data_IF_227850000404
#
_entry.id   IF_227850000404
#
_cell.length_a   1.000
_cell.length_b   1.000
_cell.length_c   1.000
_cell.angle_alpha   90.00
_cell.angle_beta   90.00
_cell.angle_gamma   90.00
#
_symmetry.space_group_name_H-M   'P 1'
#
loop_
_entity.id
_entity.type
_entity.pdbx_description
1 polymer ?
#
# COMPACT_ATOMS: atom_id res chain seq x y z
N UNK A 1 -74.02 -13.01 37.92
CA UNK A 1 -73.38 -11.83 36.96
C UNK A 1 -72.75 -13.46 36.63
N UNK A 2 -72.59 -13.53 35.09
CA UNK A 2 -71.99 -14.20 34.27
C UNK A 2 -70.97 -13.46 33.03
N UNK A 3 -69.80 -12.88 33.14
CA UNK A 3 -68.69 -12.64 32.52
C UNK A 3 -67.92 -13.29 31.09
N UNK A 4 -68.78 -13.15 29.99
CA UNK A 4 -68.70 -13.97 28.95
C UNK A 4 -67.14 -13.68 28.64
N UNK A 5 -66.43 -14.67 28.33
CA UNK A 5 -64.92 -14.58 28.06
C UNK A 5 -64.68 -13.46 26.41
N UNK A 6 -64.29 -12.72 26.67
CA UNK A 6 -64.18 -12.32 25.04
C UNK A 6 -63.21 -13.11 24.51
N UNK A 7 -63.24 -13.95 23.53
CA UNK A 7 -62.33 -14.51 22.52
C UNK A 7 -61.32 -13.48 21.58
N UNK A 8 -59.89 -13.01 22.36
CA UNK A 8 -59.28 -12.40 21.68
C UNK A 8 -58.85 -13.25 20.69
N UNK A 9 -58.96 -12.87 19.54
CA UNK A 9 -58.21 -13.29 18.55
C UNK A 9 -56.74 -13.08 18.34
N UNK A 10 -56.20 -14.32 18.56
CA UNK A 10 -54.74 -14.12 18.75
C UNK A 10 -54.00 -13.60 17.73
N UNK A 11 -53.12 -12.25 17.08
CA UNK A 11 -52.99 -12.10 16.09
C UNK A 11 -51.22 -12.81 16.30
N UNK A 12 -51.47 -13.58 14.49
CA UNK A 12 -50.60 -13.86 14.47
C UNK A 12 -49.41 -13.02 13.79
N UNK A 13 -48.57 -12.27 13.88
CA UNK A 13 -47.90 -11.53 13.12
C UNK A 13 -47.05 -12.71 12.16
N UNK A 14 -47.76 -12.58 10.69
CA UNK A 14 -46.55 -13.48 9.63
C UNK A 14 -45.87 -13.40 9.31
N UNK A 15 -44.35 -13.89 10.32
CA UNK A 15 -43.30 -14.24 10.46
C UNK A 15 -42.96 -14.58 8.87
N UNK A 16 -43.14 -15.66 8.21
CA UNK A 16 -43.45 -15.37 6.65
C UNK A 16 -43.10 -14.71 5.66
N UNK A 17 -43.84 -13.60 6.03
CA UNK A 17 -44.00 -12.34 4.93
C UNK A 17 -42.98 -11.35 5.42
N UNK A 18 -42.22 -11.15 6.43
CA UNK A 18 -41.17 -9.97 6.76
C UNK A 18 -39.85 -10.91 6.69
N UNK A 19 -39.68 -12.41 6.72
CA UNK A 19 -38.58 -13.11 5.89
C UNK A 19 -38.66 -13.07 4.31
N UNK A 20 -39.77 -13.19 3.97
CA UNK A 20 -39.85 -12.89 2.39
C UNK A 20 -39.39 -12.03 1.75
N UNK A 21 -40.26 -10.82 2.64
CA UNK A 21 -39.96 -8.81 1.65
C UNK A 21 -38.08 -8.47 2.00
N UNK A 22 -37.50 -9.32 3.31
CA UNK A 22 -36.43 -9.33 3.57
C UNK A 22 -35.32 -9.86 3.06
N UNK A 23 -35.65 -11.08 2.01
CA UNK A 23 -35.02 -11.88 1.11
C UNK A 23 -35.18 -11.25 0.02
N UNK A 24 -36.14 -11.07 -0.74
CA UNK A 24 -36.52 -10.21 -2.03
C UNK A 24 -35.86 -8.52 -1.86
N UNK A 25 -35.74 -8.01 -0.74
CA UNK A 25 -34.81 -6.86 -0.59
C UNK A 25 -33.23 -7.08 -0.75
N UNK A 26 -32.74 -8.23 -0.05
CA UNK A 26 -31.49 -8.55 -0.16
C UNK A 26 -31.02 -9.24 -1.47
N UNK A 27 -32.15 -9.60 -2.27
CA UNK A 27 -31.90 -10.76 -3.65
C UNK A 27 -31.68 -9.11 -4.50
N UNK A 28 -32.66 -8.07 -4.53
CA UNK A 28 -32.57 -6.69 -5.32
C UNK A 28 -31.34 -6.14 -4.89
N UNK A 29 -30.89 -5.62 -3.81
CA UNK A 29 -29.30 -4.88 -3.75
C UNK A 29 -28.08 -6.38 -4.29
N UNK A 30 -28.36 -7.48 -4.13
CA UNK A 30 -27.38 -8.68 -4.69
C UNK A 30 -27.20 -8.55 -6.26
N UNK A 31 -28.39 -8.67 -7.04
CA UNK A 31 -28.82 -8.42 -8.24
C UNK A 31 -27.87 -6.98 -8.87
N UNK A 32 -28.50 -6.23 -8.36
CA UNK A 32 -27.87 -4.48 -8.45
C UNK A 32 -26.47 -4.52 -8.37
N UNK A 33 -26.21 -4.98 -7.30
CA UNK A 33 -24.39 -5.18 -7.09
C UNK A 33 -23.55 -5.95 -8.29
N UNK A 34 -24.47 -7.00 -8.82
CA UNK A 34 -24.24 -7.93 -9.45
C UNK A 34 -24.20 -7.29 -10.71
N UNK A 35 -25.05 -6.58 -11.24
CA UNK A 35 -25.45 -5.82 -12.50
C UNK A 35 -24.31 -4.56 -12.50
N UNK A 36 -23.76 -3.98 -11.37
CA UNK A 36 -22.98 -2.95 -11.81
C UNK A 36 -21.47 -4.00 -11.51
N UNK A 37 -21.18 -5.03 -11.41
CA UNK A 37 -20.08 -5.54 -11.17
C UNK A 37 -19.52 -6.17 -12.86
N UNK A 38 -20.94 -6.26 -13.06
CA UNK A 38 -20.72 -6.80 -14.68
C UNK A 38 -20.53 -5.89 -15.84
N UNK A 39 -21.42 -4.79 -15.57
CA UNK A 39 -21.45 -3.87 -16.61
C UNK A 39 -20.04 -2.99 -16.71
N UNK A 40 -19.20 -2.60 -15.43
CA UNK A 40 -17.90 -2.56 -15.19
C UNK A 40 -16.96 -3.53 -16.22
N UNK A 41 -17.24 -4.32 -15.25
CA UNK A 41 -16.35 -5.80 -16.46
C UNK A 41 -16.31 -5.62 -17.73
N UNK A 42 -17.69 -5.43 -18.27
CA UNK A 42 -17.73 -5.04 -19.48
C UNK A 42 -16.34 -4.05 -19.94
N UNK A 43 -16.53 -2.76 -19.58
CA UNK A 43 -15.72 -1.71 -19.50
C UNK A 43 -14.62 -1.86 -19.61
N UNK A 44 -14.10 -2.48 -18.22
CA UNK A 44 -12.56 -2.51 -18.02
C UNK A 44 -11.56 -3.38 -19.50
N UNK A 45 -12.71 -4.63 -19.79
CA UNK A 45 -12.04 -5.28 -21.38
C UNK A 45 -12.62 -4.51 -22.15
N UNK A 46 -13.29 -3.20 -22.25
CA UNK A 46 -13.38 -2.24 -23.72
C UNK A 46 -11.69 -1.23 -23.59
N UNK A 47 -11.44 -1.27 -22.29
CA UNK A 47 -10.60 -0.06 -21.91
C UNK A 47 -9.25 -0.68 -22.59
N UNK A 48 -8.75 -1.71 -21.87
CA UNK A 48 -7.57 -2.55 -22.30
C UNK A 48 -7.00 -2.93 -23.69
N UNK A 49 -8.78 -2.72 -24.46
CA UNK A 49 -8.70 -3.23 -26.17
C UNK A 49 -8.71 -1.90 -26.98
N UNK A 50 -8.54 -0.26 -26.41
CA UNK A 50 -8.78 1.00 -26.94
C UNK A 50 -7.64 1.67 -26.42
N UNK A 51 -7.18 1.51 -25.32
CA UNK A 51 -5.66 2.23 -25.33
C UNK A 51 -4.29 1.86 -25.68
N UNK A 52 -4.13 1.04 -25.43
CA UNK A 52 -3.11 0.26 -26.02
C UNK A 52 -2.38 0.25 -27.42
N UNK A 53 -3.07 0.18 -27.78
CA UNK A 53 -2.73 0.03 -30.02
C UNK A 53 -2.35 1.31 -30.68
N UNK A 54 -2.97 2.56 -30.42
CA UNK A 54 -2.14 3.17 -31.16
C UNK A 54 -1.41 4.08 -30.67
N UNK A 55 -0.75 4.17 -29.38
CA UNK A 55 0.45 5.39 -29.00
C UNK A 55 1.09 3.73 -29.05
N UNK A 56 1.49 2.74 -28.51
CA UNK A 56 2.46 1.57 -28.99
C UNK A 56 3.42 1.44 -30.20
N UNK A 57 2.33 1.37 -31.38
CA UNK A 57 2.45 1.09 -32.02
C UNK A 57 3.30 2.49 -33.46
N UNK A 58 2.68 3.47 -33.26
CA UNK A 58 3.58 4.97 -33.69
C UNK A 58 5.06 4.93 -33.21
N UNK A 59 5.08 4.57 -31.54
CA UNK A 59 6.10 4.72 -30.72
C UNK A 59 6.99 3.95 -31.44
N UNK A 60 6.81 2.55 -31.77
CA UNK A 60 7.81 1.33 -32.24
C UNK A 60 8.21 1.61 -33.55
N UNK A 61 7.08 2.22 -34.81
CA UNK A 61 7.37 2.55 -35.67
C UNK A 61 8.59 3.68 -35.62
N UNK A 62 8.32 4.77 -34.90
CA UNK A 62 9.27 5.81 -35.00
C UNK A 62 11.12 5.17 -34.54
N UNK A 63 10.86 4.20 -33.06
CA UNK A 63 11.90 4.08 -32.60
C UNK A 63 12.69 2.68 -33.67
N UNK A 64 11.62 2.18 -34.61
CA UNK A 64 12.51 1.19 -35.64
C UNK A 64 13.31 2.47 -36.80
N UNK A 65 12.45 3.48 -37.19
CA UNK A 65 13.15 4.00 -38.37
C UNK A 65 14.15 5.22 -37.65
N UNK A 66 14.12 5.30 -36.18
CA UNK A 66 15.77 5.81 -35.68
C UNK A 66 16.88 4.90 -35.58
N UNK A 67 16.52 3.81 -35.47
CA UNK A 67 17.03 2.45 -35.28
C UNK A 67 18.25 2.53 -36.47
N UNK A 68 16.91 2.25 -37.87
CA UNK A 68 17.80 2.00 -39.13
C UNK A 68 18.55 3.62 -39.31
N UNK A 69 18.42 4.55 -39.23
CA UNK A 69 18.89 5.84 -39.62
C UNK A 69 20.38 6.14 -38.75
N UNK A 70 20.55 4.92 -37.67
CA UNK A 70 21.73 4.86 -36.64
C UNK A 70 22.66 4.31 -37.51
N UNK A 71 22.26 2.58 -37.63
CA UNK A 71 22.43 2.18 -38.34
C UNK A 71 23.51 2.30 -39.98
N UNK A 72 22.62 3.02 -40.65
CA UNK A 72 23.32 3.80 -41.68
C UNK A 72 24.39 4.60 -41.93
N UNK A 73 24.32 5.41 -40.61
CA UNK A 73 25.53 6.31 -40.10
C UNK A 73 26.58 5.44 -39.86
N UNK A 74 26.25 4.25 -39.20
CA UNK A 74 27.51 3.89 -38.07
C UNK A 74 28.08 3.17 -39.37
N UNK A 75 27.40 2.43 -40.65
CA UNK A 75 28.26 1.60 -41.62
C UNK A 75 28.89 3.15 -42.23
N UNK A 76 28.63 4.15 -42.96
CA UNK A 76 29.37 5.01 -43.90
C UNK A 76 29.94 5.61 -42.55
N UNK A 77 30.18 5.74 -41.26
CA UNK A 77 31.41 5.91 -40.54
C UNK A 77 32.51 4.54 -40.46
N UNK A 78 32.04 3.80 -40.20
CA UNK A 78 32.99 2.98 -40.46
C UNK A 78 33.74 2.37 -41.87
N UNK A 79 33.26 2.70 -42.71
CA UNK A 79 33.51 2.66 -43.95
C UNK A 79 35.15 3.94 -44.65
N UNK A 80 34.87 4.58 -43.23
CA UNK A 80 35.78 5.67 -43.52
C UNK A 80 36.77 5.79 -42.62
N UNK A 81 36.85 4.93 -41.81
CA UNK A 81 38.20 4.91 -40.32
C UNK A 81 39.29 4.11 -40.92
N UNK A 82 40.32 3.99 -41.87
CA UNK A 82 41.29 3.56 -41.55
C UNK A 82 42.25 3.90 -40.12
N UNK A 83 43.12 3.10 -39.74
CA UNK A 83 43.14 3.98 -37.98
C UNK A 83 43.87 5.08 -38.06
N UNK A 84 43.95 6.07 -37.08
CA UNK A 84 44.81 7.18 -37.13
C UNK A 84 45.89 7.25 -36.27
N UNK A 85 46.14 5.85 -35.45
CA UNK A 85 47.18 5.58 -34.79
C UNK A 85 48.25 4.76 -35.25
N UNK A 86 49.44 4.89 -35.24
CA UNK A 86 50.60 3.73 -36.34
C UNK A 86 50.76 2.67 -35.91
N UNK A 87 50.00 2.12 -34.70
CA UNK A 87 50.51 0.64 -34.36
C UNK A 87 48.85 0.06 -33.26
N UNK A 88 49.50 -0.99 -32.88
CA UNK A 88 48.44 -1.77 -32.50
C UNK A 88 48.19 -1.61 -30.82
N UNK A 89 49.43 -0.96 -30.41
CA UNK A 89 49.74 -0.70 -29.00
C UNK A 89 49.36 0.69 -27.80
N UNK A 90 48.59 1.59 -29.01
CA UNK A 90 48.04 2.67 -28.67
C UNK A 90 46.74 2.66 -29.42
N UNK A 91 45.99 3.12 -27.68
CA UNK A 91 44.42 3.35 -28.34
C UNK A 91 43.83 4.92 -28.43
N UNK A 92 43.31 4.62 -29.47
CA UNK A 92 42.56 5.86 -30.60
C UNK A 92 41.49 6.16 -29.71
N UNK A 93 41.06 7.48 -29.25
CA UNK A 93 40.34 7.90 -28.28
C UNK A 93 39.81 9.30 -29.02
N UNK A 94 39.14 9.98 -29.58
CA UNK A 94 39.13 11.13 -30.49
C UNK A 94 40.28 11.86 -31.18
N UNK A 95 41.06 10.94 -32.15
CA UNK A 95 41.64 11.46 -32.68
C UNK A 95 43.54 11.95 -31.92
N UNK A 96 43.39 11.29 -31.09
CA UNK A 96 44.42 11.18 -29.96
C UNK A 96 44.43 9.91 -29.30
N UNK A 97 46.22 9.47 -29.67
CA UNK A 97 46.57 7.99 -29.24
C UNK A 97 46.84 8.10 -28.08
N UNK A 98 46.54 7.25 -27.18
CA UNK A 98 47.16 6.92 -25.81
C UNK A 98 48.06 5.14 -25.63
N UNK A 99 48.86 5.30 -25.32
CA UNK A 99 49.88 4.46 -24.48
C UNK A 99 49.94 3.97 -23.19
N UNK A 100 49.52 3.18 -22.63
CA UNK A 100 49.34 3.22 -21.21
C UNK A 100 50.45 1.41 -21.17
N UNK A 101 51.61 1.81 -19.57
CA UNK A 101 52.60 0.80 -19.38
C UNK A 101 52.09 -0.43 -18.87
N UNK A 102 52.66 -1.67 -19.49
CA UNK A 102 52.14 -2.95 -18.90
C UNK A 102 51.98 -2.75 -17.16
N UNK A 103 50.79 -4.13 -16.85
CA UNK A 103 50.89 -4.17 -15.84
C UNK A 103 52.19 -4.82 -15.14
N UNK A 104 52.48 -3.88 -13.74
CA UNK A 104 53.39 -4.35 -12.78
C UNK A 104 54.85 -3.64 -13.07
N UNK A 105 54.36 -3.16 -14.43
CA UNK A 105 55.55 -1.46 -14.45
C UNK A 105 55.32 -0.14 -13.32
N UNK A 106 55.87 -0.52 -11.99
CA UNK A 106 55.64 1.06 -11.61
C UNK A 106 57.41 1.56 -11.68
N UNK A 107 56.84 3.00 -11.73
CA UNK A 107 58.07 4.09 -12.42
C UNK A 107 57.79 5.54 -11.39
N UNK A 108 58.90 5.98 -11.45
CA UNK A 108 58.64 7.54 -10.80
C UNK A 108 57.86 8.00 -12.20
N UNK A 109 57.53 9.30 -11.23
CA UNK A 109 56.37 10.36 -12.03
C UNK A 109 57.53 10.94 -13.13
N UNK A 110 58.85 10.82 -12.52
CA UNK A 110 59.59 11.92 -13.42
C UNK A 110 60.41 10.62 -14.99
N UNK A 111 60.06 9.91 -14.31
CA UNK A 111 60.60 8.40 -15.41
C UNK A 111 59.38 7.71 -15.79
N UNK A 112 58.20 7.96 -16.00
CA UNK A 112 57.13 7.81 -16.65
C UNK A 112 57.32 9.01 -17.44
N UNK A 113 56.92 10.36 -17.42
CA UNK A 113 57.43 11.35 -17.84
C UNK A 113 58.06 11.32 -19.27
N UNK A 114 59.61 10.64 -19.04
CA UNK A 114 60.84 10.52 -20.12
C UNK A 114 60.50 9.18 -20.65
N UNK A 115 60.10 8.29 -20.15
CA UNK A 115 59.53 7.33 -21.08
C UNK A 115 58.32 7.45 -21.96
N UNK A 116 57.46 8.55 -21.73
CA UNK A 116 56.55 9.27 -22.74
C UNK A 116 56.94 10.30 -23.38
N UNK A 117 58.10 10.67 -23.38
CA UNK A 117 58.78 11.63 -24.19
C UNK A 117 59.62 11.03 -25.15
N UNK A 118 60.21 9.62 -24.69
CA UNK A 118 60.99 8.58 -25.97
C UNK A 118 60.21 8.08 -26.55
N UNK A 119 58.90 8.18 -26.67
CA UNK A 119 58.01 7.29 -27.26
C UNK A 119 57.57 8.58 -28.18
N UNK A 120 57.59 9.93 -28.43
CA UNK A 120 57.20 10.85 -29.22
C UNK A 120 56.14 11.64 -28.32
N UNK A 121 55.49 11.00 -27.37
CA UNK A 121 54.18 11.52 -26.54
C UNK A 121 54.61 12.27 -25.21
N UNK A 122 53.59 12.60 -24.56
CA UNK A 122 53.45 13.37 -23.22
C UNK A 122 52.92 12.50 -22.52
N UNK A 123 53.06 12.24 -20.86
CA UNK A 123 52.26 12.33 -19.65
C UNK A 123 50.14 13.35 -19.88
N UNK A 124 49.53 12.63 -19.80
CA UNK A 124 48.10 12.88 -20.06
C UNK A 124 47.73 14.00 -19.34
N UNK A 125 47.42 15.15 -20.52
CA UNK A 125 46.57 16.33 -19.87
C UNK A 125 44.91 16.17 -19.60
N UNK A 126 44.10 16.31 -18.77
CA UNK A 126 43.01 16.17 -18.46
C UNK A 126 42.27 17.55 -18.49
N UNK A 127 41.61 17.81 -19.29
CA UNK A 127 41.07 18.94 -20.02
C UNK A 127 38.93 19.22 -19.62
N UNK A 128 38.58 17.57 -19.55
CA UNK A 128 37.66 17.13 -19.75
C UNK A 128 37.08 15.94 -18.74
N UNK A 129 35.82 16.20 -17.70
CA UNK A 129 35.51 15.01 -17.16
C UNK A 129 34.87 13.88 -17.94
N UNK A 130 34.73 14.01 -18.69
CA UNK A 130 33.95 12.67 -19.81
C UNK A 130 35.69 11.78 -20.03
N UNK A 131 36.74 12.44 -20.47
CA UNK A 131 38.00 12.20 -20.60
C UNK A 131 38.84 11.33 -19.46
N UNK A 132 38.57 11.86 -17.89
CA UNK A 132 38.11 11.66 -16.75
C UNK A 132 38.03 10.29 -16.83
N UNK A 133 36.46 10.07 -16.40
CA UNK A 133 35.61 8.39 -16.61
C UNK A 133 36.23 8.10 -17.81
N UNK A 134 36.22 7.91 -18.71
CA UNK A 134 37.01 7.25 -19.83
C UNK A 134 38.60 6.67 -19.30
N UNK A 135 39.60 7.40 -18.98
CA UNK A 135 40.69 6.68 -18.45
C UNK A 135 40.46 5.82 -17.11
N UNK A 136 39.60 6.73 -16.45
CA UNK A 136 39.72 6.10 -14.87
C UNK A 136 38.56 5.03 -14.80
N UNK A 137 38.15 4.35 -15.64
CA UNK A 137 36.96 3.24 -16.10
C UNK A 137 38.33 1.70 -16.25
N UNK A 138 39.30 1.76 -16.73
CA UNK A 138 40.23 0.95 -16.67
C UNK A 138 41.40 0.87 -16.25
N UNK A 139 41.96 1.74 -15.49
CA UNK A 139 43.32 1.96 -15.21
C UNK A 139 43.31 2.24 -13.87
N UNK A 140 43.52 1.51 -12.74
CA UNK A 140 43.47 1.83 -11.20
C UNK A 140 44.07 2.94 -10.42
N UNK A 141 46.05 2.31 -11.46
CA UNK A 141 47.26 3.65 -10.69
C UNK A 141 47.86 3.95 -11.71
N UNK A 142 47.92 5.01 -12.12
CA UNK A 142 48.55 5.52 -13.31
C UNK A 142 49.36 6.78 -13.12
N UNK A 143 50.51 7.48 -13.50
CA UNK A 143 50.66 9.01 -13.52
C UNK A 143 50.15 9.87 -14.76
N UNK A 144 50.03 11.13 -14.20
CA UNK A 144 49.35 11.86 -15.19
C UNK A 144 50.07 13.18 -15.09
N UNK A 145 50.39 13.97 -16.12
CA UNK A 145 51.35 15.02 -16.32
C UNK A 145 50.53 16.45 -15.63
N UNK A 146 50.48 16.33 -14.01
CA UNK A 146 49.77 17.35 -13.47
C UNK A 146 51.36 17.28 -12.33
N UNK A 147 52.23 18.30 -12.22
CA UNK A 147 52.90 18.94 -10.47
C UNK A 147 52.84 19.74 -10.43
N UNK A 148 53.72 20.34 -9.20
CA UNK A 148 53.49 21.56 -8.54
C UNK A 148 55.00 21.82 -8.28
N UNK A 149 56.16 20.93 -9.12
CA UNK A 149 58.07 20.99 -8.61
C UNK A 149 57.96 22.56 -9.52
N UNK A 150 56.97 23.40 -9.93
CA UNK A 150 57.73 25.20 -10.15
C UNK A 150 57.44 25.92 -9.16
N UNK A 151 56.44 26.12 -8.47
CA UNK A 151 55.99 26.45 -7.20
C UNK A 151 55.53 25.63 -6.49
N UNK A 152 55.78 25.16 -5.20
CA UNK A 152 55.26 24.57 -4.28
C UNK A 152 53.41 24.88 -3.97
N UNK A 153 52.73 23.78 -4.19
CA UNK A 153 51.19 24.33 -3.70
C UNK A 153 49.89 24.69 -5.52
N UNK A 154 51.08 25.35 -6.15
CA UNK A 154 50.54 25.44 -7.70
C UNK A 154 50.42 24.24 -8.33
N UNK A 155 49.79 23.95 -8.97
CA UNK A 155 49.47 22.87 -9.81
C UNK A 155 49.32 23.39 -11.36
N UNK A 156 50.31 22.77 -11.74
CA UNK A 156 50.43 23.04 -13.45
C UNK A 156 50.65 21.48 -14.26
N UNK A 157 50.01 21.87 -15.53
CA UNK A 157 49.91 20.57 -16.43
C UNK A 157 51.87 20.24 -16.83
N UNK A 158 51.75 19.61 -17.57
CA UNK A 158 53.33 19.12 -18.45
C UNK A 158 53.19 20.43 -19.87
N UNK A 159 52.18 21.00 -20.14
CA UNK A 159 52.35 21.88 -21.52
C UNK A 159 52.08 23.45 -20.38
N UNK A 160 52.79 23.60 -19.30
CA UNK A 160 52.76 24.79 -18.75
C UNK A 160 51.55 25.78 -18.41
N UNK A 161 50.20 24.81 -18.59
CA UNK A 161 48.66 25.35 -17.95
C UNK A 161 48.40 25.36 -16.66
N UNK A 162 47.88 26.00 -15.89
CA UNK A 162 47.96 26.39 -14.69
C UNK A 162 46.70 25.42 -14.28
N UNK A 163 45.75 25.01 -13.00
CA UNK A 163 44.90 24.51 -12.75
C UNK A 163 44.09 25.13 -12.13
N UNK A 164 43.16 25.91 -12.98
CA UNK A 164 42.05 26.52 -13.03
C UNK A 164 40.94 26.55 -12.28
N UNK A 165 40.36 27.37 -11.32
CA UNK A 165 39.50 27.16 -10.02
C UNK A 165 37.92 26.53 -9.92
N UNK A 166 37.35 25.57 -11.23
CA UNK A 166 36.42 25.16 -11.56
C UNK A 166 36.31 24.07 -11.66
N UNK A 167 38.15 23.19 -12.60
CA UNK A 167 37.80 22.01 -12.35
C UNK A 167 38.94 21.38 -11.33
N UNK A 168 39.36 22.66 -10.50
CA UNK A 168 40.22 22.19 -9.72
C UNK A 168 39.37 20.88 -8.67
N UNK A 169 38.66 21.72 -7.30
CA UNK A 169 37.32 21.58 -6.86
C UNK A 169 36.92 20.14 -6.85
N UNK A 170 36.59 20.15 -8.61
CA UNK A 170 35.88 18.39 -9.05
C UNK A 170 36.70 17.58 -8.90
N UNK A 171 38.00 17.62 -9.40
CA UNK A 171 38.85 16.81 -9.72
C UNK A 171 39.32 15.94 -8.27
N UNK A 172 40.54 17.43 -7.93
CA UNK A 172 40.85 16.64 -6.45
C UNK A 172 39.64 15.94 -5.32
N UNK A 173 38.21 16.09 -5.39
CA UNK A 173 37.48 15.69 -4.84
C UNK A 173 37.24 13.83 -5.32
N UNK A 174 37.24 14.09 -6.67
CA UNK A 174 36.94 12.68 -7.22
C UNK A 174 37.85 11.71 -6.83
N UNK A 175 39.61 12.16 -7.31
CA UNK A 175 40.59 11.00 -6.77
C UNK A 175 40.78 11.27 -5.43
N UNK A 176 40.64 12.13 -4.46
CA UNK A 176 40.41 11.50 -2.62
C UNK A 176 39.94 11.12 -2.74
N UNK A 177 38.78 10.61 -2.66
CA UNK A 177 37.47 9.77 -2.33
C UNK A 177 37.81 8.46 -3.27
N UNK A 178 38.58 8.17 -3.66
CA UNK A 178 39.34 6.47 -3.78
C UNK A 178 40.46 6.53 -3.51
N UNK A 179 41.09 7.57 -3.25
CA UNK A 179 42.58 6.92 -1.94
C UNK A 179 42.02 6.79 -0.25
N UNK A 180 40.91 7.64 0.10
CA UNK A 180 40.49 7.34 0.98
C UNK A 180 39.68 6.11 1.42
N UNK A 181 38.65 5.90 0.15
CA UNK A 181 37.85 4.06 -0.36
C UNK A 181 39.19 3.30 0.36
N UNK A 182 40.39 3.04 -0.05
CA UNK A 182 40.89 2.03 0.19
C UNK A 182 41.93 2.40 1.40
N UNK A 183 41.85 3.07 2.33
CA UNK A 183 42.29 3.57 3.31
C UNK A 183 40.93 3.13 4.43
N UNK A 184 39.76 2.81 4.35
CA UNK A 184 39.00 2.51 4.85
C UNK A 184 38.67 1.07 4.71
N UNK A 185 39.03 0.44 4.02
CA UNK A 185 39.02 -1.12 3.85
C UNK A 185 39.61 -2.15 4.49
N UNK A 186 41.07 -1.11 5.03
CA UNK A 186 41.78 -1.54 5.93
C UNK A 186 41.14 -0.97 7.69
N UNK A 187 40.37 -0.51 8.08
CA UNK A 187 39.97 0.19 9.42
C UNK A 187 38.63 -0.30 9.64
N UNK A 188 38.09 -1.33 9.14
CA UNK A 188 36.26 -2.08 8.90
C UNK A 188 36.82 -3.40 10.28
N UNK A 189 37.22 -3.53 10.86
CA UNK A 189 37.98 -4.97 11.12
C UNK A 189 38.26 -4.44 12.65
N UNK A 190 38.11 -2.95 13.42
CA UNK A 190 38.05 -2.90 14.83
C UNK A 190 36.86 -1.85 14.98
N UNK A 191 35.46 -2.41 15.47
CA UNK A 191 35.54 -2.61 17.06
C UNK A 191 34.96 -1.34 17.41
N UNK A 192 33.85 -1.13 16.98
CA UNK A 192 32.28 -1.53 18.19
C UNK A 192 32.21 -0.71 19.68
N UNK A 193 31.84 0.33 19.28
CA UNK A 193 31.22 1.11 20.71
C UNK A 193 30.81 2.39 20.13
N UNK A 194 29.27 2.07 20.84
CA UNK A 194 28.18 3.33 20.89
C UNK A 194 28.36 4.04 22.33
N UNK A 195 27.49 4.77 22.69
CA UNK A 195 26.61 5.92 21.82
C UNK A 195 26.32 7.71 21.99
N UNK A 196 25.13 7.65 20.28
CA UNK A 196 24.67 8.85 21.02
C UNK A 196 25.22 10.39 21.55
N UNK A 197 24.65 11.39 20.69
CA UNK A 197 23.44 12.51 21.45
C UNK A 197 23.15 13.69 19.97
N UNK A 198 21.97 13.75 19.70
CA UNK A 198 21.51 14.75 19.19
C UNK A 198 21.46 16.11 19.87
N UNK A 199 20.90 17.52 19.49
CA UNK A 199 20.30 18.32 17.69
C UNK A 199 21.16 19.02 17.37
N UNK A 200 21.16 20.67 17.17
CA UNK A 200 19.51 20.90 16.87
C UNK A 200 20.13 22.32 15.28
N UNK A 201 19.15 22.01 14.43
CA UNK A 201 18.51 22.95 13.67
C UNK A 201 19.25 24.00 12.98
N UNK A 202 18.41 24.20 11.72
CA UNK A 202 18.24 25.82 10.84
C UNK A 202 19.44 26.25 9.57
N UNK A 203 18.61 26.81 8.89
CA UNK A 203 17.77 27.09 8.66
C UNK A 203 18.15 27.64 6.92
N UNK A 204 16.71 28.37 5.81
CA UNK A 204 16.76 29.15 4.51
C UNK A 204 17.13 27.86 3.46
N UNK A 205 15.95 27.73 3.14
CA UNK A 205 14.79 28.70 2.49
C UNK A 205 14.76 29.04 0.77
N UNK A 206 13.83 28.23 -0.29
CA UNK A 206 14.03 28.22 -1.60
C UNK A 206 12.47 28.65 -1.37
N UNK A 207 11.75 29.81 -2.02
CA UNK A 207 10.90 30.15 -2.76
C UNK A 207 10.34 29.35 -3.93
N UNK A 208 9.66 28.50 -4.20
CA UNK A 208 8.97 28.43 -5.58
C UNK A 208 7.27 28.34 -5.75
N UNK A 209 6.83 28.36 -6.92
CA UNK A 209 5.56 29.46 -7.28
C UNK A 209 4.50 28.25 -6.81
N UNK A 210 3.29 28.43 -6.43
CA UNK A 210 2.44 28.06 -6.28
C UNK A 210 1.30 27.46 -7.34
N UNK A 211 1.46 26.39 -7.80
CA UNK A 211 1.13 25.78 -8.37
C UNK A 211 0.01 24.98 -7.27
N UNK A 212 -1.39 25.05 -7.70
CA UNK A 212 -2.49 24.69 -7.14
C UNK A 212 -2.65 22.91 -7.43
N UNK A 213 -2.29 22.43 -6.27
CA UNK A 213 -2.49 21.13 -6.77
C UNK A 213 -4.46 20.50 -6.14
N UNK A 214 -4.77 19.56 -6.96
CA UNK A 214 -6.03 19.08 -5.88
C UNK A 214 -5.40 18.62 -4.95
N UNK A 215 -6.41 18.71 -3.30
CA UNK A 215 -6.31 18.37 -2.37
C UNK A 215 -5.63 16.92 -2.58
N UNK A 216 -5.28 16.56 -1.69
CA UNK A 216 -4.65 14.86 -1.47
C UNK A 216 -5.67 13.90 -0.78
N UNK A 217 -6.01 13.64 -1.83
CA UNK A 217 -7.20 12.62 -1.27
C UNK A 217 -6.69 11.39 -0.95
N UNK A 218 -6.21 11.04 0.51
CA UNK A 218 -6.21 9.81 0.83
C UNK A 218 -6.86 8.39 0.29
N UNK A 219 -6.57 7.81 -0.78
CA UNK A 219 -7.30 6.66 -1.20
C UNK A 219 -6.72 5.17 0.14
N UNK A 220 -7.77 4.91 0.03
CA UNK A 220 -7.69 3.31 0.58
C UNK A 220 -6.77 2.41 0.02
N UNK A 221 -6.37 1.56 0.99
CA UNK A 221 -5.13 0.48 -0.05
C UNK A 221 -6.71 -0.53 -0.60
N UNK A 222 -6.01 -0.57 -1.95
CA UNK A 222 -7.17 -1.27 -2.64
C UNK A 222 -6.30 -2.72 -3.43
N UNK A 223 -7.26 -3.42 -3.88
CA UNK A 223 -6.56 -5.35 -4.31
C UNK A 223 -6.33 -5.68 -3.00
N UNK A 224 -5.25 -7.13 -3.06
CA UNK A 224 -5.46 -7.71 -2.13
C UNK A 224 -4.82 -7.40 -1.25
N UNK A 225 -3.58 -6.39 -0.73
CA UNK A 225 -3.30 -5.79 0.40
C UNK A 225 -4.35 -5.50 0.99
N UNK A 226 -5.46 -4.89 0.65
CA UNK A 226 -6.68 -5.05 1.62
C UNK A 226 -6.43 -5.40 2.99
N UNK A 227 -6.50 -6.53 2.85
CA UNK A 227 -6.56 -7.76 3.68
C UNK A 227 -5.09 -7.45 5.09
N UNK A 228 -4.29 -7.25 4.46
CA UNK A 228 -2.81 -7.08 5.53
C UNK A 228 -2.47 -5.54 5.88
N UNK A 229 -4.31 -4.47 5.87
CA UNK A 229 -4.30 -3.43 6.50
C UNK A 229 -5.70 -3.37 7.31
N UNK A 230 -5.47 -2.69 8.58
CA UNK A 230 -5.97 -2.45 10.05
C UNK A 230 -7.80 -2.82 9.66
N UNK A 231 -8.06 -1.82 8.56
CA UNK A 231 -9.19 -1.49 8.32
C UNK A 231 -9.75 -2.76 6.87
N UNK A 232 -9.08 -3.45 6.45
CA UNK A 232 -9.73 -4.61 6.07
C UNK A 232 -9.69 -5.98 7.11
N UNK A 233 -8.64 -5.86 7.64
CA UNK A 233 -8.98 -6.75 8.71
C UNK A 233 -9.88 -6.98 9.57
N UNK A 234 -10.47 -5.68 9.85
CA UNK A 234 -11.99 -5.09 10.49
C UNK A 234 -13.01 -5.41 9.69
N UNK A 235 -13.32 -5.10 8.69
CA UNK A 235 -14.08 -5.44 7.54
C UNK A 235 -14.18 -6.72 7.42
N UNK A 236 -12.97 -7.56 7.42
CA UNK A 236 -13.15 -9.22 7.66
C UNK A 236 -14.28 -9.97 8.95
N UNK A 237 -13.65 -9.02 9.87
CA UNK A 237 -14.19 -9.65 11.50
C UNK A 237 -15.64 -9.39 11.72
N UNK A 238 -16.01 -8.48 10.60
CA UNK A 238 -17.27 -7.48 10.68
C UNK A 238 -18.52 -8.32 9.87
N UNK A 239 -17.65 -8.73 8.84
CA UNK A 239 -18.39 -10.08 7.75
C UNK A 239 -18.69 -11.55 8.58
N UNK A 240 -17.42 -11.66 9.12
CA UNK A 240 -17.50 -13.06 9.94
C UNK A 240 -18.19 -13.00 10.94
N UNK A 241 -18.06 -12.17 11.98
CA UNK A 241 -18.80 -12.27 13.76
C UNK A 241 -20.16 -11.89 13.20
N UNK A 242 -20.36 -11.03 12.07
CA UNK A 242 -22.09 -10.48 11.58
C UNK A 242 -22.45 -11.85 10.67
N UNK A 243 -21.97 -12.37 9.97
CA UNK A 243 -22.43 -13.57 9.38
C UNK A 243 -23.05 -14.79 10.81
N UNK A 244 -21.77 -14.88 12.03
CA UNK A 244 -22.46 -15.41 12.59
C UNK A 244 -24.05 -15.31 13.76
N UNK A 245 -23.87 -13.76 13.56
CA UNK A 245 -25.17 -13.35 14.65
C UNK A 245 -26.69 -13.50 13.82
N UNK A 246 -26.84 -13.83 12.42
CA UNK A 246 -27.92 -14.16 11.89
C UNK A 246 -27.83 -15.60 11.73
N UNK A 247 -27.34 -16.30 11.65
CA UNK A 247 -27.18 -17.90 11.96
C UNK A 247 -27.71 -18.25 12.83
N UNK A 248 -26.46 -17.70 14.07
CA UNK A 248 -27.18 -18.25 15.75
C UNK A 248 -29.26 -17.72 15.80
N UNK A 249 -29.04 -16.64 15.49
CA UNK A 249 -30.52 -15.96 15.18
C UNK A 249 -31.49 -16.64 14.45
N UNK A 250 -31.18 -17.44 13.63
CA UNK A 250 -32.46 -18.30 12.88
C UNK A 250 -32.11 -19.45 12.95
N UNK A 251 -31.41 -20.17 13.28
CA UNK A 251 -31.12 -21.70 14.40
C UNK A 251 -31.62 -21.55 15.80
N UNK A 252 -32.17 -20.50 16.48
CA UNK A 252 -32.80 -20.70 17.46
C UNK A 252 -34.15 -20.83 17.24
N UNK A 253 -34.77 -20.76 16.32
CA UNK A 253 -36.20 -20.84 15.30
C UNK A 253 -36.72 -19.31 15.84
N UNK A 254 -36.14 -18.56 15.77
CA UNK A 254 -36.62 -16.91 16.43
C UNK A 254 -38.03 -16.96 17.74
N UNK A 255 -37.87 -17.49 18.80
CA UNK A 255 -38.90 -17.54 19.72
C UNK A 255 -39.34 -16.21 20.42
N UNK A 256 -38.62 -14.90 19.62
CA UNK A 256 -39.27 -13.86 19.91
C UNK A 256 -39.48 -13.12 18.72
N UNK A 257 -40.24 -13.23 17.90
CA UNK A 257 -39.84 -12.72 16.50
C UNK A 257 -39.93 -11.00 16.01
N UNK A 258 -40.79 -10.45 16.74
CA UNK A 258 -40.41 -9.05 16.80
C UNK A 258 -39.20 -8.36 17.04
N UNK A 259 -38.23 -8.97 17.88
CA UNK A 259 -36.76 -8.51 18.82
C UNK A 259 -35.71 -9.26 17.49
N UNK A 260 -35.66 -11.09 17.63
CA UNK A 260 -34.61 -10.99 16.88
C UNK A 260 -35.38 -11.21 14.96
N UNK A 261 -36.37 -10.69 15.01
CA UNK A 261 -36.90 -10.23 13.27
C UNK A 261 -35.67 -9.14 13.45
N UNK A 262 -35.36 -7.75 13.65
CA UNK A 262 -34.69 -6.88 14.36
C UNK A 262 -33.20 -6.95 13.76
N UNK A 263 -32.77 -8.21 15.04
CA UNK A 263 -31.15 -8.21 15.02
C UNK A 263 -30.71 -9.13 13.93
N UNK A 264 -31.89 -10.10 13.05
CA UNK A 264 -31.44 -10.93 12.15
C UNK A 264 -31.82 -9.38 10.58
N UNK A 265 -32.38 -8.95 10.35
CA UNK A 265 -32.57 -7.85 9.48
C UNK A 265 -31.44 -7.28 9.58
N UNK A 266 -30.56 -6.34 10.50
CA UNK A 266 -29.45 -5.94 10.31
C UNK A 266 -28.39 -6.69 10.63
N UNK A 267 -28.22 -7.68 10.68
CA UNK A 267 -27.28 -8.36 10.39
C UNK A 267 -26.97 -8.87 9.08
N UNK A 268 -28.15 -9.62 8.55
CA UNK A 268 -27.95 -9.43 6.89
C UNK A 268 -27.64 -8.44 6.05
N UNK A 269 -28.04 -7.49 6.19
CA UNK A 269 -28.53 -6.30 5.64
C UNK A 269 -26.78 -6.07 6.11
N UNK A 270 -26.02 -5.83 6.85
CA UNK A 270 -24.71 -5.22 6.98
C UNK A 270 -23.92 -6.32 6.64
N UNK A 271 -24.41 -7.48 6.71
CA UNK A 271 -23.40 -8.80 6.20
C UNK A 271 -22.91 -8.75 4.53
N UNK A 272 -24.17 -8.09 4.07
CA UNK A 272 -24.35 -7.96 2.30
C UNK A 272 -23.39 -7.00 1.87
N UNK A 273 -23.71 -5.68 2.79
CA UNK A 273 -23.10 -4.26 2.90
C UNK A 273 -21.75 -4.29 2.69
N UNK A 274 -21.24 -4.65 4.07
CA UNK A 274 -19.67 -5.36 3.95
C UNK A 274 -18.86 -5.95 3.34
N UNK A 275 -19.68 -6.97 2.43
CA UNK A 275 -19.48 -7.90 1.85
C UNK A 275 -19.05 -7.05 0.42
N UNK A 276 -20.11 -6.15 0.03
CA UNK A 276 -19.94 -5.47 -1.61
C UNK A 276 -18.73 -4.25 -0.97
N UNK A 277 -18.67 -3.56 0.51
CA UNK A 277 -17.99 -2.51 0.29
C UNK A 277 -16.40 -3.21 0.18
N UNK A 278 -16.15 -4.55 1.04
CA UNK A 278 -15.22 -4.97 1.07
C UNK A 278 -14.54 -5.52 -0.70
N UNK A 279 -15.40 -6.08 -1.32
CA UNK A 279 -15.29 -6.07 -3.16
C UNK A 279 -15.12 -4.91 -3.93
N UNK A 280 -15.74 -3.60 -4.00
CA UNK A 280 -15.79 -2.19 -4.45
C UNK A 280 -13.88 -1.99 -3.85
N UNK A 281 -13.45 -2.40 -3.03
CA UNK A 281 -12.14 -2.37 -2.46
C UNK A 281 -11.16 -2.98 -2.77
N UNK A 282 -11.06 -4.51 -3.08
CA UNK A 282 -10.59 -5.37 -3.78
C UNK A 282 -10.71 -5.09 -4.96
N UNK A 283 -11.86 -4.81 -5.81
CA UNK A 283 -11.67 -5.29 -7.17
C UNK A 283 -10.97 -3.51 -7.70
N UNK A 284 -10.98 -2.20 -6.85
CA UNK A 284 -10.35 -1.08 -7.04
C UNK A 284 -11.22 -0.28 -7.66
N UNK A 285 -12.44 -0.43 -7.97
CA UNK A 285 -13.37 0.21 -8.43
C UNK A 285 -13.65 1.38 -7.74
N UNK A 286 -13.35 1.59 -6.05
CA UNK A 286 -13.28 2.86 -5.89
C UNK A 286 -12.62 3.97 -6.49
N UNK A 287 -11.55 3.73 -6.70
CA UNK A 287 -10.72 4.96 -7.50
C UNK A 287 -11.25 5.01 -9.10
N UNK A 288 -12.27 4.76 -9.28
CA UNK A 288 -13.00 4.69 -10.22
C UNK A 288 -14.07 6.02 -9.99
N UNK A 289 -14.65 6.01 -9.10
CA UNK A 289 -15.83 6.67 -8.77
C UNK A 289 -15.12 8.18 -7.99
N UNK A 290 -15.58 9.20 -8.72
CA UNK A 290 -15.24 10.60 -7.90
C UNK A 290 -15.89 10.57 -6.69
N UNK A 291 -15.86 10.53 -5.76
CA UNK A 291 -16.96 10.46 -4.76
C UNK A 291 -16.12 10.67 -3.15
N UNK A 292 -15.99 11.41 -2.33
CA UNK A 292 -15.24 11.17 -1.02
C UNK A 292 -15.22 9.62 -0.21
N UNK A 293 -15.20 9.07 -0.44
CA UNK A 293 -14.77 7.44 0.36
C UNK A 293 -14.95 7.75 1.52
N UNK A 294 -14.04 8.44 2.02
CA UNK A 294 -13.34 8.49 3.40
C UNK A 294 -14.79 9.15 3.89
N UNK A 295 -15.64 10.14 3.79
CA UNK A 295 -17.06 10.51 3.84
C UNK A 295 -17.66 9.01 4.08
N UNK A 296 -17.85 8.48 2.64
CA UNK A 296 -18.55 7.21 2.81
C UNK A 296 -18.39 6.05 3.79
N UNK A 297 -16.96 5.99 4.02
CA UNK A 297 -16.33 5.05 4.86
C UNK A 297 -17.34 5.26 6.43
N UNK A 298 -16.74 6.69 6.99
CA UNK A 298 -17.46 7.29 7.86
C UNK A 298 -19.10 6.98 7.89
N UNK A 299 -19.30 7.26 7.16
CA UNK A 299 -21.06 7.09 7.21
C UNK A 299 -21.76 6.18 7.61
N UNK A 300 -21.20 5.00 6.39
CA UNK A 300 -21.28 3.76 6.42
C UNK A 300 -21.42 3.01 7.73
N UNK A 301 -20.02 3.08 8.49
CA UNK A 301 -19.58 2.03 9.71
C UNK A 301 -20.41 3.02 11.04
N UNK A 302 -20.64 4.46 11.00
CA UNK A 302 -21.52 5.08 11.47
C UNK A 302 -22.60 4.63 11.66
N UNK A 303 -23.52 4.45 10.83
CA UNK A 303 -24.69 3.96 10.99
C UNK A 303 -25.09 2.42 10.88
N UNK A 304 -24.08 1.61 10.41
CA UNK A 304 -24.08 -0.04 11.04
C UNK A 304 -23.84 -0.03 12.66
N UNK A 305 -22.92 0.92 13.53
CA UNK A 305 -22.57 0.92 13.98
C UNK A 305 -24.11 1.24 15.61
N UNK A 306 -24.79 2.24 14.78
CA UNK A 306 -26.03 2.31 15.88
C UNK A 306 -26.89 1.25 15.32
N UNK A 307 -26.91 0.31 14.26
CA UNK A 307 -28.11 -0.31 13.72
C UNK A 307 -27.68 -1.96 14.68
N UNK A 308 -26.08 -2.22 14.82
CA UNK A 308 -25.94 -2.79 15.56
C UNK A 308 -25.73 -2.79 17.05
N UNK A 309 -25.23 -1.73 17.81
CA UNK A 309 -25.64 -1.41 19.21
C UNK A 309 -27.32 -1.59 19.51
N UNK A 310 -28.07 -1.19 18.75
CA UNK A 310 -29.67 -1.72 19.25
C UNK A 310 -30.01 -3.50 19.02
N UNK A 311 -29.03 -3.45 17.98
CA UNK A 311 -29.70 -5.12 17.96
C UNK A 311 -28.68 -5.66 19.29
N UNK A 312 -27.20 -5.66 19.52
CA UNK A 312 -26.76 -5.81 20.93
C UNK A 312 -27.96 -5.62 21.96
N UNK A 313 -28.62 -4.49 22.12
CA UNK A 313 -29.37 -4.09 23.23
C UNK A 313 -30.41 -4.91 23.31
N UNK A 314 -31.10 -5.25 22.25
CA UNK A 314 -32.29 -6.43 21.71
C UNK A 314 -32.07 -7.56 22.46
N UNK A 315 -31.05 -8.12 22.05
CA UNK A 315 -30.44 -9.03 22.23
C UNK A 315 -30.10 -9.35 23.98
N UNK A 316 -29.61 -8.39 24.49
CA UNK A 316 -29.39 -8.40 25.64
C UNK A 316 -30.80 -9.21 26.80
N UNK A 317 -31.70 -7.51 26.20
CA UNK A 317 -32.70 -7.60 26.65
C UNK A 317 -33.53 -8.86 26.66
N UNK A 318 -33.65 -9.60 25.64
CA UNK A 318 -34.40 -10.44 25.73
C UNK A 318 -33.65 -11.69 26.29
N UNK A 319 -32.23 -11.96 26.17
CA UNK A 319 -31.55 -12.87 27.22
C UNK A 319 -32.15 -12.74 28.71
N UNK A 320 -31.67 -11.59 29.00
CA UNK A 320 -31.91 -10.86 30.62
C UNK A 320 -33.30 -10.88 31.03
N UNK A 321 -34.42 -10.89 30.31
CA UNK A 321 -35.88 -10.97 30.64
C UNK A 321 -35.92 -12.48 30.92
N UNK A 322 -35.26 -13.59 30.32
CA UNK A 322 -35.46 -15.21 30.64
C UNK A 322 -34.67 -15.48 31.93
N UNK A 323 -34.48 -14.52 32.58
CA UNK A 323 -33.77 -15.14 33.90
C UNK A 323 -35.28 -15.22 35.02
N UNK A 324 -36.31 -15.10 34.84
CA UNK A 324 -37.35 -14.99 35.86
C UNK A 324 -38.30 -15.95 36.23
N UNK A 325 -37.83 -17.36 35.13
CA UNK A 325 -38.63 -18.28 34.87
C UNK A 325 -37.76 -19.59 36.10
N UNK A 326 -37.92 -19.98 37.26
CA UNK A 326 -37.79 -21.41 37.88
C UNK A 326 -38.87 -22.25 37.70
N UNK A 327 -38.04 -23.52 37.39
CA UNK A 327 -38.89 -24.89 36.93
C UNK A 327 -39.03 -24.92 38.36
N UNK A 328 -39.85 -25.60 39.72
CA UNK A 328 -39.79 -26.38 40.46
C UNK A 328 -40.15 -27.75 40.29
N UNK A 329 -39.30 -28.90 40.44
CA UNK A 329 -39.88 -30.19 40.15
C UNK A 329 -40.37 -30.52 41.41
N UNK A 330 -41.51 -31.19 41.02
CA UNK A 330 -42.42 -31.63 42.45
C UNK A 330 -42.23 -33.07 42.84
N UNK A 331 -41.80 -33.52 44.21
CA UNK A 331 -41.38 -34.77 44.37
C UNK A 331 -42.11 -35.95 43.85
N UNK A 332 -43.25 -36.43 43.81
CA UNK A 332 -44.28 -37.23 43.18
C UNK A 332 -45.13 -37.00 42.05
N UNK A 333 -44.77 -36.01 41.02
CA UNK A 333 -45.63 -36.25 40.04
C UNK A 333 -45.04 -35.68 38.32
N UNK A 334 -45.28 -36.12 37.22
CA UNK A 334 -45.29 -35.17 35.92
C UNK A 334 -45.54 -33.84 35.90
N UNK A 335 -45.87 -32.93 37.25
CA UNK A 335 -46.57 -31.78 36.80
C UNK A 335 -45.37 -30.81 37.56
N UNK A 336 -44.65 -30.07 36.54
CA UNK A 336 -43.89 -28.90 37.04
C UNK A 336 -44.39 -27.85 36.83
N UNK A 337 -44.63 -27.07 38.10
CA UNK A 337 -44.90 -26.00 38.78
C UNK A 337 -44.13 -24.72 38.33
N UNK A 338 -44.21 -24.12 36.94
CA UNK A 338 -44.06 -22.83 36.87
C UNK A 338 -44.44 -21.70 37.91
N UNK A 339 -43.39 -21.19 38.48
CA UNK A 339 -43.48 -20.45 39.62
C UNK A 339 -42.65 -18.92 38.57
N UNK A 340 -43.84 -18.01 38.13
CA UNK A 340 -43.54 -16.56 37.26
C UNK A 340 -43.64 -15.92 38.12
N UNK A 341 -42.02 -15.54 39.11
CA UNK A 341 -41.95 -14.43 39.87
C UNK A 341 -42.56 -13.36 38.61
N UNK A 342 -43.49 -12.47 39.04
CA UNK A 342 -43.67 -11.36 37.56
C UNK A 342 -42.44 -10.41 37.83
N UNK A 343 -41.91 -10.09 37.20
CA UNK A 343 -40.68 -9.52 36.75
C UNK A 343 -40.66 -7.79 37.15
N UNK A 344 -39.89 -7.63 37.17
CA UNK A 344 -39.78 -6.22 37.54
C UNK A 344 -39.80 -5.48 36.63
N UNK A 345 -40.17 -5.56 34.72
CA UNK A 345 -39.72 -4.94 33.55
C UNK A 345 -41.17 -5.33 32.82
N UNK A 346 -41.04 -4.66 31.70
CA UNK A 346 -42.32 -4.65 30.30
C UNK A 346 -42.19 -5.65 29.80
N UNK A 347 -41.60 -6.29 29.91
CA UNK A 347 -40.72 -7.25 28.48
C UNK A 347 -40.59 -9.13 29.66
N UNK A 348 -41.50 -9.31 28.66
CA UNK A 348 -41.41 -10.54 29.21
C UNK A 348 -41.39 -12.10 27.65
N UNK A 349 -40.01 -12.95 28.03
CA UNK A 349 -39.33 -13.65 27.04
C UNK A 349 -39.84 -15.40 27.92
N UNK A 350 -40.26 -16.35 27.28
CA UNK A 350 -39.84 -17.51 27.23
C UNK A 350 -38.86 -18.07 26.18
N UNK A 351 -37.42 -18.72 26.83
CA UNK A 351 -36.63 -19.41 26.10
C UNK A 351 -36.28 -20.85 26.98
N UNK A 352 -36.07 -21.82 25.76
CA UNK A 352 -35.82 -23.32 26.25
C UNK A 352 -34.77 -22.89 27.02
N UNK A 353 -33.83 -23.92 27.66
CA UNK A 353 -32.34 -23.95 27.82
C UNK A 353 -31.41 -23.74 26.49
N UNK A 354 -31.40 -24.48 25.19
CA UNK A 354 -30.83 -24.28 24.03
C UNK A 354 -30.92 -22.96 23.54
N UNK A 355 -31.83 -22.20 23.65
CA UNK A 355 -32.99 -21.45 23.03
C UNK A 355 -31.98 -19.88 23.15
N UNK A 356 -31.87 -20.13 24.72
CA UNK A 356 -30.81 -19.24 25.99
C UNK A 356 -29.77 -19.29 25.41
N UNK A 357 -28.79 -20.42 25.39
CA UNK A 357 -27.68 -20.54 25.19
C UNK A 357 -27.15 -19.79 23.79
N UNK A 358 -27.87 -19.94 22.78
CA UNK A 358 -28.23 -19.68 21.28
C UNK A 358 -28.25 -18.12 21.48
N UNK A 359 -29.12 -17.32 22.47
CA UNK A 359 -29.34 -16.10 22.20
C UNK A 359 -28.22 -15.05 23.04
N UNK A 360 -27.58 -15.80 23.98
CA UNK A 360 -26.57 -15.39 24.74
C UNK A 360 -25.42 -15.60 23.60
N UNK A 361 -25.15 -16.72 22.69
CA UNK A 361 -24.30 -16.28 21.65
C UNK A 361 -24.45 -15.26 21.21
N UNK A 362 -25.52 -15.32 20.31
CA UNK A 362 -26.40 -13.98 19.29
C UNK A 362 -25.45 -12.97 19.79
N UNK A 363 -25.21 -12.84 21.80
CA UNK A 363 -26.23 -11.30 22.45
C UNK A 363 -24.23 -11.21 22.26
N UNK A 364 -23.37 -11.95 22.54
CA UNK A 364 -21.89 -11.79 22.57
C UNK A 364 -21.26 -11.55 21.10
N UNK A 365 -21.40 -12.22 20.61
CA UNK A 365 -21.02 -11.57 18.84
C UNK A 365 -22.07 -10.76 18.27
N UNK A 366 -22.63 -10.09 18.92
CA UNK A 366 -23.74 -8.47 18.33
C UNK A 366 -22.89 -7.62 19.26
N UNK A 367 -22.24 -7.83 20.41
CA UNK A 367 -21.41 -7.12 21.14
C UNK A 367 -19.92 -6.83 19.95
N UNK A 368 -19.13 -7.85 19.91
CA UNK A 368 -17.93 -8.01 19.07
C UNK A 368 -18.01 -7.32 17.98
N UNK A 369 -19.07 -7.34 17.21
CA UNK A 369 -19.82 -6.91 16.05
C UNK A 369 -19.83 -5.53 16.04
N UNK A 370 -20.46 -4.71 16.86
CA UNK A 370 -20.48 -3.55 17.61
C UNK A 370 -19.17 -2.77 17.88
N UNK A 371 -18.40 -3.20 18.61
CA UNK A 371 -17.73 -2.94 18.90
C UNK A 371 -16.27 -2.97 17.36
N UNK A 372 -15.88 -3.76 16.21
CA UNK A 372 -15.55 -4.01 15.28
C UNK A 372 -16.16 -2.33 14.67
N UNK A 373 -17.41 -2.21 14.54
CA UNK A 373 -17.67 -1.13 13.66
C UNK A 373 -17.37 0.26 14.48
N UNK A 374 -17.38 0.24 15.40
CA UNK A 374 -17.31 1.20 16.19
C UNK A 374 -15.27 1.88 16.60
N UNK A 375 -14.68 0.88 16.48
CA UNK A 375 -13.08 0.76 15.86
C UNK A 375 -12.97 1.51 14.51
N UNK A 376 -13.48 0.87 13.32
CA UNK A 376 -13.70 1.04 12.06
C UNK A 376 -14.18 2.58 11.58
N UNK A 377 -15.33 2.70 12.93
CA UNK A 377 -15.56 4.57 12.19
C UNK A 377 -14.54 5.70 12.95
N UNK A 378 -13.65 5.19 14.10
CA UNK A 378 -13.13 5.93 14.92
C UNK A 378 -11.97 5.55 13.93
N UNK A 379 -11.27 4.96 12.85
CA UNK A 379 -10.45 4.92 12.25
C UNK A 379 -10.54 5.94 11.11
N UNK A 380 -11.84 5.95 10.65
CA UNK A 380 -11.96 6.67 9.10
C UNK A 380 -12.38 8.19 9.68
N UNK A 381 -12.72 8.79 10.95
CA UNK A 381 -12.32 9.79 11.54
C UNK A 381 -11.34 10.01 11.89
N UNK A 382 -10.15 9.44 12.20
CA UNK A 382 -9.05 9.91 12.17
C UNK A 382 -8.20 9.92 11.02
N UNK A 383 -8.39 8.95 9.35
CA UNK A 383 -7.88 9.64 8.24
C UNK A 383 -8.73 10.74 7.49
N UNK A 384 -9.74 10.83 8.36
CA UNK A 384 -10.65 12.52 7.78
C UNK A 384 -9.84 13.73 8.27
N UNK A 385 -8.94 13.89 9.72
CA UNK A 385 -8.65 14.88 10.44
C UNK A 385 -7.02 14.72 10.00
N UNK A 386 -6.26 14.28 9.07
CA UNK A 386 -4.97 13.99 8.42
C UNK A 386 -5.18 14.60 7.39
#
# INVERSE_FOLDING_TARGET
>A
MNLRRSSGRRFKPNTAGVGLFLGILCFIMLVAILILVILNFSELSSHDSYHQRPEEADRLEFLQQQINNLTEKTEKTKNTTAGFCSSSDWIEVNRKCFYIAPFGVTRSWEKSRDDCRDRGGRLVTIQNRAKLLLLGRFYRRAWIGLSDRGIEGTWEWEDGTPLVGQTSSELWCSLERRTERQSGEEREQQEMSEPATNPPAAAAASTVAATSFPGTTLSLPLGLEVFRTYSGVLITLEIVFGGLVWILVASSNVPVPLLQGWVMFVSVTAFFLSSAYLTLLITGLADRINIDWNVIDVLYHFVALLFYFAAFVLEAATTAANKGTQFISMPNGTQVLMCIPFPAGNVFTILNGPQYSINVAATIFSFFVTLCYGCSMLMGFKRWRM
#
